data_IF_732170094629
#
_entry.id   IF_732170094629
#
_cell.length_a   1.000
_cell.length_b   1.000
_cell.length_c   1.000
_cell.angle_alpha   90.00
_cell.angle_beta   90.00
_cell.angle_gamma   90.00
#
_symmetry.space_group_name_H-M   'P 1'
#
loop_
_entity.id
_entity.type
_entity.pdbx_description
1 polymer ?
#
# COMPACT_ATOMS: atom_id res chain seq x y z
N UNK A 1 -8.87 -7.42 7.28
CA UNK A 1 -8.66 -6.78 6.14
C UNK A 1 -9.71 -5.58 5.80
N UNK A 2 -8.99 -4.32 5.00
CA UNK A 2 -9.48 -3.09 4.89
C UNK A 2 -9.15 -3.48 3.50
N UNK A 3 -10.51 -3.57 2.11
CA UNK A 3 -9.85 -3.09 0.86
C UNK A 3 -11.47 -1.92 0.55
N UNK A 4 -10.52 -1.01 0.48
CA UNK A 4 -10.95 0.30 -0.25
C UNK A 4 -11.50 0.27 -1.80
N UNK A 5 -10.98 -0.58 -2.88
CA UNK A 5 -11.42 -0.83 -3.93
C UNK A 5 -10.46 0.23 -4.43
N UNK A 6 -10.85 1.23 -5.22
CA UNK A 6 -10.48 2.06 -6.03
C UNK A 6 -10.66 3.68 -5.55
N UNK A 7 -10.44 3.54 -4.52
CA UNK A 7 -10.66 5.44 -3.72
C UNK A 7 -9.76 5.39 -2.52
N UNK A 8 -9.72 6.86 -2.03
CA UNK A 8 -8.63 7.08 -0.95
C UNK A 8 -9.58 7.75 0.32
N UNK A 9 -11.44 8.06 -0.04
CA UNK A 9 -12.20 7.95 0.94
C UNK A 9 -12.53 6.86 1.45
N UNK A 10 -11.70 7.30 2.85
CA UNK A 10 -12.25 6.17 4.02
C UNK A 10 -11.26 6.50 4.79
N UNK A 11 -11.37 6.78 6.33
CA UNK A 11 -11.44 7.51 7.82
C UNK A 11 -10.85 6.50 8.64
N UNK A 12 -10.92 5.38 8.55
CA UNK A 12 -10.17 4.07 9.49
C UNK A 12 -9.68 3.02 8.80
N UNK A 13 -9.10 1.89 9.26
CA UNK A 13 -8.45 1.13 8.77
C UNK A 13 -8.51 -0.46 9.82
N UNK A 14 -8.47 -1.70 8.96
CA UNK A 14 -8.39 -2.71 10.06
C UNK A 14 -6.96 -3.12 9.63
N UNK A 15 -6.01 -4.00 10.67
CA UNK A 15 -4.47 -4.43 10.70
C UNK A 15 -4.06 -4.57 9.07
N UNK A 16 -5.00 -5.09 8.78
CA UNK A 16 -4.04 -4.94 7.18
C UNK A 16 -4.95 -3.85 6.32
N UNK A 17 -4.69 -3.22 5.53
CA UNK A 17 -4.87 -2.24 4.46
C UNK A 17 -4.53 -2.59 3.12
N UNK A 18 -4.96 -2.81 1.90
CA UNK A 18 -4.91 -2.90 0.28
C UNK A 18 -5.02 -1.30 0.10
N UNK A 19 -3.63 -1.17 -0.25
CA UNK A 19 -3.71 0.71 -0.50
C UNK A 19 -3.46 1.20 -1.99
N UNK A 20 -4.49 1.94 -2.52
CA UNK A 20 -4.33 2.63 -4.34
C UNK A 20 -2.77 3.30 -4.13
N UNK A 21 -2.02 2.62 -4.59
CA UNK A 21 -0.77 3.84 -4.78
C UNK A 21 -0.59 4.66 -6.01
N UNK A 22 -1.56 3.96 -7.09
CA UNK A 22 -1.57 4.71 -8.55
C UNK A 22 -2.70 4.72 -8.74
N UNK A 23 -3.52 5.80 -8.94
CA UNK A 23 -4.33 6.08 -9.78
C UNK A 23 -4.57 7.47 -10.32
N UNK A 24 -5.71 8.14 -10.96
CA UNK A 24 -6.43 9.02 -11.81
C UNK A 24 -6.55 10.18 -10.65
N UNK A 25 -7.58 9.92 -9.59
CA UNK A 25 -8.15 10.12 -8.58
C UNK A 25 -7.29 10.40 -7.46
N UNK A 26 -5.87 10.32 -7.46
CA UNK A 26 -4.98 10.12 -5.93
C UNK A 26 -3.57 10.37 -6.98
N UNK A 27 -3.08 10.57 -5.61
CA UNK A 27 -1.03 10.87 -5.57
C UNK A 27 -0.38 9.90 -4.86
N UNK A 28 0.51 8.91 -5.65
CA UNK A 28 1.35 7.82 -4.06
C UNK A 28 1.70 8.70 -3.20
N UNK A 29 2.06 10.05 -3.03
CA UNK A 29 1.83 10.94 -2.07
C UNK A 29 0.78 10.92 -1.03
N UNK A 30 -0.34 11.01 -1.46
CA UNK A 30 -1.55 10.57 -0.70
C UNK A 30 -1.87 9.64 -0.26
N UNK A 31 -1.32 8.51 -1.21
CA UNK A 31 -1.58 7.20 -0.38
C UNK A 31 -0.34 7.19 0.73
N UNK A 32 0.85 7.69 0.86
CA UNK A 32 1.63 7.50 1.87
C UNK A 32 1.09 8.47 2.89
N UNK A 33 0.16 9.33 2.71
CA UNK A 33 -0.13 9.84 3.64
C UNK A 33 -1.08 9.22 4.56
N UNK A 34 -2.18 8.77 3.63
CA UNK A 34 -3.40 7.97 3.95
C UNK A 34 -2.85 6.92 5.30
N UNK A 35 -1.57 6.08 4.43
CA UNK A 35 -0.93 5.27 5.15
C UNK A 35 -0.34 5.53 6.51
N UNK A 36 0.09 6.64 6.42
CA UNK A 36 0.72 7.42 7.56
C UNK A 36 -0.48 7.81 8.94
N UNK A 37 -1.79 7.87 8.45
CA UNK A 37 -2.87 8.76 8.92
C UNK A 37 -3.37 7.42 9.84
N UNK A 38 -3.49 6.72 9.23
CA UNK A 38 -4.51 5.53 9.60
C UNK A 38 -3.59 4.51 10.30
N UNK A 39 -2.32 4.08 9.64
CA UNK A 39 -1.37 3.18 10.82
C UNK A 39 -1.88 1.95 11.08
N UNK A 40 -2.16 1.10 9.82
CA UNK A 40 -2.26 0.06 9.85
C UNK A 40 -1.29 -0.90 10.22
N UNK A 41 -1.21 -1.75 10.63
CA UNK A 41 -0.29 -3.08 11.07
C UNK A 41 0.46 -3.53 9.75
N UNK A 42 -0.15 -3.55 8.74
CA UNK A 42 0.41 -4.03 7.08
C UNK A 42 -0.34 -2.87 6.07
N UNK A 43 0.67 -2.70 5.50
CA UNK A 43 0.38 -2.48 4.15
C UNK A 43 0.15 -2.86 3.01
N UNK A 44 -0.64 -3.44 1.70
CA UNK A 44 -0.34 -3.90 0.83
C UNK A 44 -0.81 -3.41 -0.23
N UNK A 45 0.02 -2.93 -1.46
CA UNK A 45 0.09 -1.63 -2.20
C UNK A 45 -0.98 -2.37 -3.39
N UNK A 46 -2.07 -1.65 -4.07
CA UNK A 46 -2.79 -2.06 -5.16
C UNK A 46 -3.24 -1.30 -5.92
N UNK A 47 -3.51 -1.21 -7.13
CA UNK A 47 -3.55 -0.51 -8.21
C UNK A 47 -2.03 -0.11 -8.99
N UNK A 48 -1.75 -0.86 -9.45
CA UNK A 48 -0.38 -0.55 -9.55
C UNK A 48 0.18 -1.19 -11.24
N UNK A 49 -0.84 -2.22 -11.94
CA UNK A 49 -0.97 -2.99 -12.76
C UNK A 49 -0.20 -2.29 -13.87
N UNK A 50 -0.01 -0.84 -14.25
CA UNK A 50 -0.01 -0.24 -15.17
C UNK A 50 1.71 0.21 -14.95
N UNK A 51 1.99 -0.30 -14.22
CA UNK A 51 3.62 -0.31 -13.88
C UNK A 51 4.51 -1.49 -14.11
N UNK A 52 5.83 -0.84 -15.15
CA UNK A 52 6.74 -2.09 -14.96
C UNK A 52 7.33 -2.07 -14.35
N UNK A 53 7.98 -3.56 -14.12
CA UNK A 53 8.54 -4.49 -12.79
C UNK A 53 9.81 -3.17 -12.75
N UNK A 54 10.72 -3.50 -12.82
CA UNK A 54 11.73 -1.78 -12.82
C UNK A 54 10.85 -0.73 -11.52
N UNK A 55 10.16 0.06 -12.61
CA UNK A 55 9.25 1.23 -11.62
C UNK A 55 8.29 0.32 -10.52
N UNK A 56 8.01 -0.06 -10.60
CA UNK A 56 7.36 -1.23 -8.94
C UNK A 56 7.90 -1.23 -8.35
N UNK A 57 9.33 -2.20 -8.74
CA UNK A 57 10.18 -2.21 -7.75
C UNK A 57 10.82 -1.18 -6.82
N UNK A 58 11.43 -0.28 -7.71
CA UNK A 58 11.75 1.38 -7.10
C UNK A 58 10.10 2.03 -6.04
N UNK A 59 9.16 1.89 -6.38
CA UNK A 59 8.12 2.69 -5.48
C UNK A 59 7.99 2.00 -4.26
N UNK A 60 7.59 0.13 -4.25
CA UNK A 60 7.84 0.14 -3.18
C UNK A 60 9.03 -0.19 -2.01
N UNK A 61 10.13 -0.05 -3.12
CA UNK A 61 11.38 0.22 -1.79
C UNK A 61 11.58 1.50 -1.52
N UNK A 62 10.64 2.16 -1.99
CA UNK A 62 10.90 3.93 -1.80
C UNK A 62 9.38 3.59 -0.67
N UNK A 63 8.36 3.47 -0.48
CA UNK A 63 7.36 3.19 0.50
C UNK A 63 7.56 2.58 1.69
N UNK A 64 8.37 1.21 1.39
CA UNK A 64 8.89 0.82 2.71
C UNK A 64 9.92 1.48 3.63
N UNK A 65 10.82 2.12 2.74
CA UNK A 65 11.71 3.18 3.42
C UNK A 65 11.06 3.78 4.53
N UNK A 66 9.94 4.39 3.66
CA UNK A 66 9.14 5.86 4.32
C UNK A 66 8.21 4.84 5.83
N UNK A 67 8.08 4.04 5.98
CA UNK A 67 6.93 2.97 6.60
C UNK A 67 8.22 2.36 7.67
N UNK A 68 9.63 2.68 7.54
CA UNK A 68 10.56 1.50 8.32
C UNK A 68 10.61 2.01 9.63
N UNK A 69 10.55 3.46 9.96
CA UNK A 69 10.82 3.98 11.52
C UNK A 69 9.08 3.65 12.25
N UNK A 70 8.24 3.34 11.43
CA UNK A 70 6.75 3.38 12.06
C UNK A 70 6.25 1.91 12.47
N UNK A 71 5.42 2.18 13.12
CA UNK A 71 4.27 0.78 12.99
C UNK A 71 3.79 -0.32 11.80
N UNK A 72 3.66 0.57 10.68
CA UNK A 72 3.23 0.07 10.01
C UNK A 72 4.57 -1.24 9.06
N UNK A 73 4.51 -2.26 8.64
CA UNK A 73 5.18 -3.57 8.06
C UNK A 73 4.59 -3.00 6.10
N UNK A 74 5.39 -2.42 5.38
CA UNK A 74 5.05 -2.50 3.62
C UNK A 74 5.08 -3.75 3.71
N UNK A 75 4.14 -4.18 2.58
CA UNK A 75 4.71 -5.48 1.69
C UNK A 75 4.52 -5.08 0.79
N UNK A 76 5.38 -6.27 -0.09
CA UNK A 76 5.61 -6.09 -1.73
C UNK A 76 5.35 -7.17 -1.91
N UNK A 77 4.21 -7.34 -2.88
CA UNK A 77 3.24 -8.41 -3.50
C UNK A 77 4.17 -8.96 -4.74
N UNK A 78 3.92 -10.13 -5.20
CA UNK A 78 4.62 -10.23 -6.49
C UNK A 78 3.65 -11.17 -7.26
N UNK A 79 3.30 -10.89 -8.68
CA UNK A 79 2.32 -11.17 -9.36
C UNK A 79 2.33 -12.65 -9.87
N UNK A 80 1.02 -12.78 -9.26
CA UNK A 80 0.81 -14.17 -9.50
C UNK A 80 1.28 -15.34 -8.23
N UNK A 81 1.76 -14.80 -7.34
CA UNK A 81 2.08 -15.26 -6.18
C UNK A 81 1.41 -14.58 -4.85
N UNK A 82 0.86 -15.79 -4.13
CA UNK A 82 -0.13 -15.43 -2.88
C UNK A 82 0.63 -15.05 -1.57
N UNK A 83 -0.29 -13.78 -1.55
CA UNK A 83 0.89 -13.46 -0.08
C UNK A 83 0.22 -13.82 1.08
N UNK A 84 0.84 -14.51 1.92
CA UNK A 84 0.58 -15.36 3.25
C UNK A 84 1.18 -14.45 4.55
N UNK A 85 -0.13 -13.69 5.44
CA UNK A 85 0.08 -12.95 6.45
C UNK A 85 -0.28 -13.64 7.79
N UNK A 86 0.71 -14.02 8.54
CA UNK A 86 0.18 -15.09 9.84
C UNK A 86 -0.36 -13.47 11.02
N UNK A 87 -1.27 -13.51 11.21
CA UNK A 87 -1.72 -12.65 12.28
C UNK A 87 -1.44 -13.10 13.86
#
# INVERSE_FOLDING_TARGET
MTDPGDTHDFSSTNDILLLPVQAPWGTTIRAIELGMELKPKYIVPIHDWMWNEDWRNNVYQRMEAIFADTSTTFLQPVDGQPLEINL
#
